data_IF_649931486347
#
_entry.id   IF_649931486347
#
_cell.length_a   1.000
_cell.length_b   1.000
_cell.length_c   1.000
_cell.angle_alpha   90.00
_cell.angle_beta   90.00
_cell.angle_gamma   90.00
#
_symmetry.space_group_name_H-M   'P 1'
#
loop_
_entity.id
_entity.type
_entity.pdbx_description
1 polymer ?
#
# COMPACT_ATOMS: atom_id res chain seq x y z
N UNK A 1 -16.70 -4.07 21.97
CA UNK A 1 -15.28 -4.39 21.61
C UNK A 1 -14.52 -4.11 20.08
N UNK A 2 -13.36 -3.60 20.12
CA UNK A 2 -12.88 -2.96 18.88
C UNK A 2 -12.17 -4.04 18.26
N UNK A 3 -12.69 -3.82 17.33
CA UNK A 3 -11.51 -4.78 16.25
C UNK A 3 -10.42 -4.32 15.61
N UNK A 4 -9.72 -5.25 15.92
CA UNK A 4 -7.89 -4.61 15.47
C UNK A 4 -8.08 -4.38 13.79
N UNK A 5 -7.63 -3.69 13.48
CA UNK A 5 -7.60 -2.99 11.96
C UNK A 5 -6.09 -3.86 11.72
N UNK A 6 -5.91 -3.76 10.11
CA UNK A 6 -5.04 -4.72 9.41
C UNK A 6 -3.76 -3.26 8.95
N UNK A 7 -2.84 -3.16 9.29
CA UNK A 7 -2.24 -2.39 8.49
C UNK A 7 -1.60 -2.42 7.19
N UNK A 8 -1.93 -1.99 6.51
CA UNK A 8 -1.94 -2.05 5.12
C UNK A 8 -0.59 -0.84 4.06
N UNK A 9 0.36 -1.65 3.61
CA UNK A 9 1.25 -1.00 2.28
C UNK A 9 0.76 -1.21 0.94
N UNK A 10 0.50 0.02 0.19
CA UNK A 10 0.31 -0.75 -1.33
C UNK A 10 1.42 0.03 -2.01
N UNK A 11 2.27 -0.94 -2.95
CA UNK A 11 3.43 -0.68 -3.17
C UNK A 11 2.70 -0.61 -4.98
N UNK A 12 2.95 0.63 -5.83
CA UNK A 12 2.39 0.54 -7.12
C UNK A 12 0.98 1.08 -7.35
N UNK A 13 0.92 2.13 -5.79
CA UNK A 13 -0.58 2.63 -5.91
C UNK A 13 -1.13 3.68 -6.53
N UNK A 14 -0.28 3.99 -7.59
CA UNK A 14 -0.66 5.09 -8.87
C UNK A 14 -1.03 4.16 -9.95
N UNK A 15 -1.00 3.07 -10.14
CA UNK A 15 -0.89 2.36 -11.46
C UNK A 15 -2.97 1.69 -11.64
N UNK A 16 -3.07 1.36 -12.36
CA UNK A 16 -5.08 1.26 -12.38
C UNK A 16 -5.28 0.03 -11.11
N UNK A 17 -4.45 -0.25 -11.27
CA UNK A 17 -4.90 -1.82 -10.59
C UNK A 17 -4.70 -1.91 -9.15
N UNK A 18 -3.62 -0.88 -8.86
CA UNK A 18 -3.09 -0.08 -7.66
C UNK A 18 -4.27 0.61 -6.84
N UNK A 19 -4.88 1.78 -7.76
CA UNK A 19 -6.12 2.71 -7.56
C UNK A 19 -6.89 2.34 -7.48
N UNK A 20 -7.41 1.03 -8.13
CA UNK A 20 -8.61 0.41 -7.55
C UNK A 20 -8.66 -0.18 -6.46
N UNK A 21 -7.64 -1.14 -5.78
CA UNK A 21 -7.24 -1.42 -4.92
C UNK A 21 -7.90 -0.84 -3.47
N UNK A 22 -6.47 0.51 -3.96
CA UNK A 22 -7.26 1.94 -2.79
C UNK A 22 -7.86 2.05 -2.44
N UNK A 23 -8.91 2.18 -3.67
CA UNK A 23 -10.46 2.89 -3.60
C UNK A 23 -10.94 1.60 -2.75
N UNK A 24 -11.18 -0.12 -3.14
CA UNK A 24 -11.82 -0.68 -2.40
C UNK A 24 -11.44 -0.53 -0.73
N UNK A 25 -9.94 -0.86 -0.51
CA UNK A 25 -9.28 -0.69 1.07
C UNK A 25 -9.81 0.50 1.76
N UNK A 26 -9.88 1.65 0.72
CA UNK A 26 -10.55 2.87 1.82
C UNK A 26 -11.84 3.04 2.35
N UNK A 27 -12.30 1.75 1.49
CA UNK A 27 -13.73 1.69 2.65
C UNK A 27 -14.08 0.43 3.14
N UNK A 28 -13.14 0.14 3.58
CA UNK A 28 -12.86 -1.09 3.85
C UNK A 28 -13.08 -1.10 5.88
N UNK A 29 -13.59 -1.49 6.49
CA UNK A 29 -13.65 -1.18 8.18
C UNK A 29 -12.79 -1.52 8.61
N UNK A 30 -11.43 -3.12 8.30
CA UNK A 30 -10.56 -3.70 8.59
C UNK A 30 -9.14 -3.06 8.47
N UNK A 31 -9.10 -2.12 7.02
CA UNK A 31 -8.13 -1.93 6.56
C UNK A 31 -7.95 -0.55 7.19
N UNK A 32 -6.35 -0.46 7.28
CA UNK A 32 -5.92 0.64 8.36
C UNK A 32 -4.76 1.12 6.92
N UNK A 33 -4.98 1.72 5.63
CA UNK A 33 -3.64 2.03 5.07
C UNK A 33 -2.44 3.21 5.33
N UNK A 34 -1.51 2.38 6.08
CA UNK A 34 0.22 3.30 6.34
C UNK A 34 0.76 4.21 5.19
N UNK A 35 0.41 2.83 4.37
CA UNK A 35 1.31 3.55 3.02
C UNK A 35 0.92 3.61 1.51
N UNK A 36 1.25 4.42 0.57
CA UNK A 36 1.17 4.55 -0.63
C UNK A 36 2.33 4.77 -1.05
N UNK A 37 3.18 3.32 -2.06
CA UNK A 37 4.07 4.16 -2.64
C UNK A 37 3.81 3.70 -3.91
N UNK A 38 4.79 5.02 -4.53
CA UNK A 38 4.44 5.11 -6.09
C UNK A 38 6.56 5.64 -6.34
N UNK A 39 6.65 5.83 -7.70
CA UNK A 39 7.90 6.33 -7.73
C UNK A 39 7.80 7.52 -8.29
N UNK A 40 6.48 7.99 -8.82
CA UNK A 40 5.74 9.25 -9.36
C UNK A 40 4.98 10.09 -8.23
N UNK A 41 5.25 11.56 -8.19
CA UNK A 41 3.76 12.42 -7.77
C UNK A 41 4.32 11.91 -5.75
N UNK A 42 5.49 11.43 -5.28
CA UNK A 42 5.42 11.25 -4.00
C UNK A 42 5.36 12.99 -3.59
N UNK A 43 5.04 12.83 -2.00
CA UNK A 43 4.33 13.99 -1.88
C UNK A 43 2.51 14.16 -1.91
N UNK A 44 2.57 13.57 -3.17
CA UNK A 44 0.96 14.04 -3.39
C UNK A 44 0.22 13.09 -3.00
N UNK A 45 -1.48 13.54 -2.32
CA UNK A 45 -2.72 12.85 -2.33
C UNK A 45 -3.29 12.11 -3.16
N UNK A 46 -2.98 10.34 -2.91
CA UNK A 46 -3.62 9.88 -3.66
C UNK A 46 -5.27 10.60 -4.66
N UNK A 47 -6.15 10.93 -4.37
CA UNK A 47 -6.68 12.22 -5.03
C UNK A 47 -6.12 12.63 -6.18
N UNK A 48 -4.84 12.92 -6.36
CA UNK A 48 -4.21 13.92 -7.83
C UNK A 48 -4.95 12.49 -8.77
N UNK A 49 -4.51 11.44 -8.47
CA UNK A 49 -4.86 10.16 -9.44
C UNK A 49 -6.10 9.96 -9.61
N UNK A 50 -7.05 9.75 -8.71
CA UNK A 50 -8.86 9.03 -8.53
C UNK A 50 -9.18 9.70 -7.51
N UNK A 51 -9.87 11.41 -7.83
CA UNK A 51 -11.07 11.66 -7.01
C UNK A 51 -12.17 11.14 -6.66
N UNK A 52 -12.35 9.94 -7.17
CA UNK A 52 -13.44 8.69 -6.44
C UNK A 52 -13.07 8.77 -4.93
N UNK A 53 -11.82 8.56 -4.60
CA UNK A 53 -11.34 8.45 -3.57
C UNK A 53 -11.50 9.61 -2.45
N UNK A 54 -12.31 9.18 -1.62
CA UNK A 54 -12.76 10.22 -0.92
C UNK A 54 -11.85 10.90 0.46
N UNK A 55 -11.76 9.16 1.01
CA UNK A 55 -10.89 8.92 2.53
C UNK A 55 -9.65 10.18 2.68
N UNK A 56 -9.32 10.01 3.41
CA UNK A 56 -8.39 11.25 3.87
C UNK A 56 -7.17 10.52 3.88
N UNK A 57 -6.10 9.68 3.26
CA UNK A 57 -5.00 8.75 3.72
C UNK A 57 -3.58 9.25 3.32
N UNK A 58 -2.74 8.46 3.58
CA UNK A 58 -1.22 9.20 3.63
C UNK A 58 -1.08 9.40 2.25
N UNK A 59 -0.08 10.65 2.39
CA UNK A 59 0.73 11.25 0.86
C UNK A 59 1.12 9.96 0.51
N UNK A 60 1.62 9.70 -1.20
CA UNK A 60 2.37 9.20 -1.64
C UNK A 60 3.62 9.31 -1.29
N UNK A 61 4.50 8.20 -1.02
CA UNK A 61 5.51 7.62 -0.58
C UNK A 61 6.35 7.30 -0.79
N UNK A 62 8.33 7.44 -0.51
CA UNK A 62 8.97 6.46 -1.62
C UNK A 62 8.94 5.02 -0.64
N UNK A 63 9.26 4.01 -1.48
CA UNK A 63 9.36 3.14 -0.60
C UNK A 63 10.20 3.05 0.69
N UNK A 64 11.05 3.70 0.03
CA UNK A 64 12.49 3.40 1.56
C UNK A 64 11.99 3.97 2.78
N UNK A 65 10.72 5.05 2.79
CA UNK A 65 10.39 5.51 3.91
C UNK A 65 9.29 4.24 5.02
N UNK A 66 8.91 3.63 4.56
CA UNK A 66 8.08 2.33 4.59
C UNK A 66 8.81 1.66 6.14
N UNK A 67 8.07 1.95 7.06
CA UNK A 67 8.68 1.00 8.34
C UNK A 67 7.87 -0.67 8.19
N UNK A 68 8.22 -1.34 7.72
CA UNK A 68 7.89 -2.66 7.55
C UNK A 68 7.52 -3.37 9.37
N UNK A 69 8.44 -3.34 10.36
CA UNK A 69 7.86 -3.58 11.40
C UNK A 69 6.33 -3.45 11.68
N UNK A 70 5.80 -2.61 11.24
CA UNK A 70 4.33 -1.91 11.90
C UNK A 70 3.43 -2.33 9.96
N UNK A 71 3.68 -2.77 9.28
CA UNK A 71 3.03 -3.01 8.37
C UNK A 71 2.31 -4.91 8.46
N UNK A 72 1.02 -5.22 8.17
CA UNK A 72 0.59 -6.68 8.56
C UNK A 72 0.40 -6.95 7.02
N UNK A 73 0.29 -6.04 6.00
CA UNK A 73 0.24 -6.79 4.78
C UNK A 73 0.34 -6.09 3.58
N UNK A 74 0.85 -6.32 2.47
CA UNK A 74 1.86 -5.36 1.57
C UNK A 74 0.82 -5.94 0.26
N UNK A 75 0.23 -5.28 -0.44
CA UNK A 75 0.00 -5.82 -1.66
C UNK A 75 0.87 -5.20 -2.35
N UNK A 76 1.40 -5.70 -3.86
CA UNK A 76 2.25 -5.48 -4.75
C UNK A 76 1.06 -5.35 -5.95
N UNK A 77 1.66 -3.82 -7.14
CA UNK A 77 1.68 -4.04 -7.88
C UNK A 77 2.36 -3.10 -8.72
N UNK A 78 3.70 -3.90 -9.03
CA UNK A 78 4.76 -3.49 -9.88
C UNK A 78 5.11 -4.38 -10.95
N UNK A 79 6.26 -4.72 -11.73
CA UNK A 79 6.42 -5.15 -13.21
C UNK A 79 6.63 -6.40 -12.50
N UNK A 80 6.47 -7.91 -13.27
CA UNK A 80 7.26 -9.15 -12.77
C UNK A 80 8.42 -8.59 -12.50
N UNK A 81 9.24 -9.58 -11.39
CA UNK A 81 10.39 -9.43 -11.39
C UNK A 81 10.77 -8.44 -10.23
N UNK A 82 9.72 -7.08 -9.86
CA UNK A 82 10.48 -5.89 -9.14
C UNK A 82 9.86 -6.69 -8.03
N UNK A 83 8.32 -7.04 -8.32
CA UNK A 83 7.77 -7.28 -7.01
C UNK A 83 8.29 -8.26 -5.91
N UNK A 84 8.75 -9.58 -6.82
CA UNK A 84 9.87 -10.78 -6.45
C UNK A 84 10.91 -10.41 -5.80
N UNK A 85 11.76 -9.34 -6.06
CA UNK A 85 12.93 -8.59 -5.61
C UNK A 85 12.77 -8.25 -4.26
N UNK A 86 11.29 -7.40 -4.25
CA UNK A 86 11.40 -6.38 -3.40
C UNK A 86 10.09 -7.84 -1.98
N UNK A 87 10.03 -8.78 -2.38
CA UNK A 87 9.12 -9.70 -1.23
C UNK A 87 10.65 -10.44 -1.08
N UNK A 88 11.90 -10.86 -1.52
CA UNK A 88 12.98 -11.31 -0.83
C UNK A 88 13.60 -10.32 0.04
N UNK A 89 13.36 -9.17 -0.05
CA UNK A 89 13.99 -8.37 0.58
C UNK A 89 13.09 -7.97 1.96
N UNK A 90 12.26 -8.58 2.05
CA UNK A 90 11.68 -8.18 2.96
C UNK A 90 11.06 -9.31 3.65
N UNK A 91 12.05 -10.79 3.70
CA UNK A 91 11.64 -11.94 3.66
C UNK A 91 11.79 -11.73 5.81
N UNK A 92 12.84 -10.95 5.62
CA UNK A 92 12.99 -11.19 7.71
C UNK A 92 12.03 -11.06 8.40
N UNK A 93 10.73 -9.90 7.61
CA UNK A 93 9.76 -9.64 8.98
C UNK A 93 8.74 -10.54 8.81
N UNK A 94 8.55 -11.91 9.90
CA UNK A 94 8.20 -12.60 9.36
C UNK A 94 6.60 -12.21 9.37
N UNK A 95 6.19 -12.09 9.93
CA UNK A 95 4.45 -11.14 10.20
C UNK A 95 3.83 -10.65 9.09
N UNK A 96 4.50 -9.97 8.04
CA UNK A 96 3.67 -9.48 7.06
C UNK A 96 3.77 -10.69 6.19
N UNK A 97 2.01 -10.65 5.55
CA UNK A 97 1.82 -10.95 4.34
C UNK A 97 1.96 -10.40 3.42
N UNK A 98 2.52 -10.95 2.16
CA UNK A 98 2.73 -10.17 0.69
C UNK A 98 1.46 -10.43 0.15
N UNK A 99 0.96 -10.01 -0.76
CA UNK A 99 -0.34 -10.06 -1.95
C UNK A 99 0.46 -9.93 -3.15
N UNK A 100 0.80 -10.20 -4.17
CA UNK A 100 1.49 -9.80 -5.62
C UNK A 100 0.03 -9.88 -6.36
N UNK A 101 0.00 -8.48 -6.91
CA UNK A 101 -1.24 -8.78 -7.73
C UNK A 101 -1.19 -8.26 -9.38
#
# INVERSE_FOLDING_TARGET
>A
MSSKKINIAVVGATGYVGLDLVKFLSSHPKANIKYLCAQKKIGKQIQYFDKRIKKNLPKISNLKKVKWNIVDLLFTSLPTGESQLLAKKLKKFNKLKIIDL
#
